data_IF_970082242270
#
_entry.id   IF_970082242270
#
_cell.length_a   1.000
_cell.length_b   1.000
_cell.length_c   1.000
_cell.angle_alpha   90.00
_cell.angle_beta   90.00
_cell.angle_gamma   90.00
#
_symmetry.space_group_name_H-M   'P 1'
#
loop_
_entity.id
_entity.type
_entity.pdbx_description
1 polymer ?
#
# COMPACT_ATOMS: atom_id res chain seq x y z
N UNK A 1 21.58 -1.63 33.31
CA UNK A 1 20.57 -0.40 32.43
C UNK A 1 21.45 -0.85 30.94
N UNK A 2 20.89 -1.41 29.86
CA UNK A 2 21.50 -1.53 28.39
C UNK A 2 20.72 -0.43 27.71
N UNK A 3 22.08 0.12 26.74
CA UNK A 3 21.65 1.50 26.38
C UNK A 3 20.94 1.00 25.06
N UNK A 4 19.42 1.38 24.97
CA UNK A 4 18.83 1.60 23.82
C UNK A 4 19.37 2.54 23.48
N UNK A 5 20.14 2.18 21.88
CA UNK A 5 20.32 3.10 20.83
C UNK A 5 19.08 3.60 20.90
N UNK A 6 18.54 5.03 20.19
CA UNK A 6 17.34 5.32 19.83
C UNK A 6 17.32 4.81 18.16
N UNK A 7 16.31 3.64 18.19
CA UNK A 7 16.40 3.32 17.05
C UNK A 7 15.44 3.80 16.64
N UNK A 8 15.44 4.06 15.48
CA UNK A 8 14.07 5.16 14.42
C UNK A 8 13.17 4.27 14.97
N UNK A 9 11.77 4.83 15.50
CA UNK A 9 10.51 4.10 15.71
C UNK A 9 9.86 4.42 15.00
N UNK A 10 9.53 3.54 13.97
CA UNK A 10 8.91 3.09 12.69
C UNK A 10 7.63 3.49 12.64
N UNK A 11 6.84 2.58 13.93
CA UNK A 11 5.77 2.96 14.18
C UNK A 11 5.29 4.34 14.29
N UNK A 12 5.98 5.12 15.14
CA UNK A 12 5.45 6.68 15.43
C UNK A 12 5.60 6.85 14.00
N UNK A 13 6.79 6.65 13.11
CA UNK A 13 6.42 7.67 12.19
C UNK A 13 5.52 7.11 10.87
N UNK A 14 4.61 5.72 11.15
CA UNK A 14 3.68 4.94 10.72
C UNK A 14 2.37 6.16 11.14
N UNK A 15 2.44 6.00 12.34
CA UNK A 15 1.23 6.74 12.39
C UNK A 15 1.66 8.50 12.34
N UNK A 16 2.33 8.89 12.47
CA UNK A 16 2.07 10.16 11.77
C UNK A 16 1.77 10.31 10.41
N UNK A 17 2.60 9.35 9.45
CA UNK A 17 2.38 9.36 8.22
C UNK A 17 0.88 8.81 8.14
N UNK A 18 0.16 8.53 8.37
CA UNK A 18 -1.11 8.48 8.76
C UNK A 18 -2.24 9.35 8.76
N UNK A 19 -1.94 10.29 10.21
CA UNK A 19 -2.26 11.39 10.23
C UNK A 19 -1.91 12.54 9.35
N UNK A 20 -0.77 12.70 8.53
CA UNK A 20 -0.50 12.99 7.01
C UNK A 20 -1.61 13.32 5.88
N UNK A 21 -1.39 11.42 5.75
CA UNK A 21 -2.68 11.09 4.68
C UNK A 21 -3.66 11.47 4.44
N UNK A 22 -4.62 11.07 6.12
CA UNK A 22 -5.95 11.72 6.32
C UNK A 22 -6.18 13.01 6.24
N UNK A 23 -5.13 13.83 6.46
CA UNK A 23 -5.07 15.48 6.26
C UNK A 23 -4.89 15.83 4.28
N UNK A 24 -4.64 14.67 3.96
CA UNK A 24 -4.53 14.91 2.27
C UNK A 24 -2.96 15.29 1.93
N UNK A 25 -1.83 14.89 3.01
CA UNK A 25 -0.80 15.95 3.25
C UNK A 25 0.30 15.06 2.84
N UNK A 26 0.16 14.17 1.26
CA UNK A 26 0.69 12.83 0.98
C UNK A 26 2.23 13.29 0.97
N UNK A 27 3.02 14.04 0.49
CA UNK A 27 4.18 14.44 0.00
C UNK A 27 4.78 13.92 1.65
N UNK A 28 4.51 14.40 2.81
CA UNK A 28 4.89 14.17 3.75
C UNK A 28 4.56 12.90 4.70
N UNK A 29 3.13 11.77 4.37
CA UNK A 29 3.58 10.90 4.45
C UNK A 29 4.07 9.86 3.43
N UNK A 30 4.45 10.21 2.68
CA UNK A 30 5.78 9.29 1.57
C UNK A 30 6.92 9.56 2.25
N UNK A 31 7.39 10.89 3.19
CA UNK A 31 8.89 11.14 3.40
C UNK A 31 9.14 10.09 4.98
N UNK A 32 7.84 10.10 5.47
CA UNK A 32 7.77 8.97 6.44
C UNK A 32 7.72 7.59 6.55
N UNK A 33 6.79 7.57 5.67
CA UNK A 33 6.84 5.93 4.91
C UNK A 33 7.98 5.09 4.16
N UNK A 34 8.74 6.07 3.71
CA UNK A 34 9.82 5.70 3.11
C UNK A 34 10.76 5.55 4.14
N UNK A 35 11.10 6.47 5.13
CA UNK A 35 11.80 6.16 6.67
C UNK A 35 11.69 4.53 7.16
N UNK A 36 10.08 4.71 7.52
CA UNK A 36 9.93 3.15 7.87
C UNK A 36 9.84 2.20 7.29
N UNK A 37 9.73 2.28 5.85
CA UNK A 37 9.82 0.80 5.07
C UNK A 37 11.10 0.57 4.70
N UNK A 38 12.04 1.82 5.01
CA UNK A 38 13.25 1.66 5.21
C UNK A 38 13.81 0.80 5.79
N UNK A 39 13.22 0.74 7.26
CA UNK A 39 14.16 0.11 8.48
C UNK A 39 13.14 -1.00 9.14
N UNK A 40 11.66 -1.42 8.15
CA UNK A 40 11.18 -2.41 8.42
C UNK A 40 10.18 -2.60 7.60
N UNK A 41 11.11 -3.08 6.11
CA UNK A 41 10.86 -3.21 4.60
C UNK A 41 9.21 -4.56 4.30
N UNK A 42 9.52 -5.61 5.74
CA UNK A 42 8.86 -6.93 6.26
C UNK A 42 7.12 -6.62 6.59
N UNK A 43 7.02 -5.51 6.81
CA UNK A 43 5.51 -4.98 7.74
C UNK A 43 4.83 -4.24 6.35
N UNK A 44 3.66 -4.93 6.16
CA UNK A 44 2.63 -5.21 5.09
C UNK A 44 1.89 -3.45 5.17
N UNK A 45 1.68 -3.04 6.15
CA UNK A 45 0.89 -1.97 6.47
C UNK A 45 1.22 -0.43 6.25
N UNK A 46 2.91 -0.49 6.14
CA UNK A 46 3.58 0.40 6.12
C UNK A 46 3.85 0.72 4.47
N UNK A 47 3.93 -0.60 3.94
CA UNK A 47 3.93 -0.62 2.09
C UNK A 47 2.95 -0.27 1.58
N UNK A 48 1.75 -0.51 1.95
CA UNK A 48 0.41 -0.24 1.72
C UNK A 48 -0.14 1.31 1.93
N UNK A 49 0.44 1.46 2.70
CA UNK A 49 0.23 3.01 3.02
C UNK A 49 1.09 3.95 2.39
N UNK A 50 2.30 3.09 2.03
CA UNK A 50 3.24 3.97 1.26
C UNK A 50 2.63 4.53 -0.27
N UNK A 51 2.09 3.09 -0.66
CA UNK A 51 1.91 2.75 -2.21
C UNK A 51 0.91 3.51 -2.37
N UNK A 52 -0.83 3.34 -1.52
CA UNK A 52 -1.80 4.70 -1.65
C UNK A 52 -1.33 6.01 -1.51
N UNK A 53 -0.33 6.58 -0.89
CA UNK A 53 0.45 7.74 -0.18
C UNK A 53 0.63 8.23 -2.10
N UNK A 54 1.71 7.54 -2.71
CA UNK A 54 2.24 7.67 -3.71
C UNK A 54 1.17 7.91 -4.89
N UNK A 55 -0.15 6.99 -4.92
CA UNK A 55 -1.34 6.89 -6.22
C UNK A 55 -1.80 8.26 -6.10
N UNK A 56 -2.41 8.82 -4.50
CA UNK A 56 -3.04 10.07 -4.28
C UNK A 56 -2.10 11.34 -4.67
N UNK A 57 -0.81 11.21 -4.33
CA UNK A 57 -0.01 12.27 -4.89
C UNK A 57 0.31 12.39 -6.51
N UNK A 58 0.09 10.78 -7.26
CA UNK A 58 0.53 11.18 -8.43
C UNK A 58 -0.90 11.79 -9.53
N UNK A 59 -2.37 11.69 -8.21
CA UNK A 59 -2.96 12.21 -9.10
C UNK A 59 -2.77 14.46 -8.76
N UNK A 60 -2.08 14.71 -8.42
CA UNK A 60 -1.80 16.27 -7.99
C UNK A 60 -0.45 16.41 -8.23
N UNK A 61 0.40 15.89 -9.26
CA UNK A 61 2.22 16.41 -10.02
C UNK A 61 1.45 16.36 -10.97
N UNK A 62 2.66 17.12 -12.28
CA UNK A 62 2.64 16.63 -13.31
C UNK A 62 2.88 15.33 -13.75
N UNK A 63 2.63 15.21 -15.01
CA UNK A 63 2.38 14.00 -15.90
C UNK A 63 3.83 12.90 -15.70
N UNK A 64 4.84 13.49 -16.12
CA UNK A 64 6.09 12.95 -15.88
C UNK A 64 6.65 12.40 -13.85
N UNK A 65 5.93 13.10 -13.28
CA UNK A 65 6.04 12.33 -12.07
C UNK A 65 5.33 11.53 -11.62
N UNK A 66 3.83 12.07 -12.12
CA UNK A 66 2.51 10.85 -11.65
C UNK A 66 3.33 9.32 -12.79
N UNK A 67 3.57 9.21 -13.60
CA UNK A 67 4.04 7.64 -13.64
C UNK A 67 4.89 7.14 -12.89
N UNK A 68 6.11 7.73 -12.87
CA UNK A 68 6.74 7.56 -11.49
C UNK A 68 6.24 7.40 -10.00
N UNK A 69 5.60 8.28 -9.71
CA UNK A 69 4.47 7.70 -8.39
C UNK A 69 3.51 6.66 -8.75
N UNK A 70 2.80 6.25 -10.10
CA UNK A 70 2.02 5.45 -10.21
C UNK A 70 2.62 4.08 -10.00
N UNK A 71 4.17 3.72 -10.88
CA UNK A 71 4.54 2.61 -10.94
C UNK A 71 5.19 2.02 -9.51
N UNK A 72 5.62 3.18 -8.35
CA UNK A 72 6.01 3.01 -6.84
C UNK A 72 4.88 2.83 -6.53
N UNK A 73 3.62 3.26 -6.41
CA UNK A 73 2.01 2.18 -6.15
C UNK A 73 1.77 0.88 -6.53
N UNK A 74 2.49 0.65 -7.57
CA UNK A 74 2.12 -0.72 -7.98
C UNK A 74 3.04 -1.49 -7.05
N UNK A 75 4.28 -0.98 -7.39
CA UNK A 75 5.34 -1.91 -6.28
C UNK A 75 5.11 -1.88 -4.90
N UNK A 76 4.76 -1.08 -4.33
CA UNK A 76 4.65 -1.35 -2.88
C UNK A 76 3.35 -1.70 -2.36
N UNK A 77 2.14 -1.73 -3.89
CA UNK A 77 0.93 -3.01 -3.37
C UNK A 77 1.19 -4.09 -3.28
N UNK A 78 2.45 -4.25 -4.51
CA UNK A 78 2.80 -5.84 -4.85
C UNK A 78 3.78 -6.35 -3.63
N UNK A 79 4.74 -5.61 -2.80
CA UNK A 79 4.99 -6.17 -1.74
C UNK A 79 4.11 -6.09 -0.83
N UNK A 80 3.39 -5.19 -0.28
CA UNK A 80 2.36 -5.43 0.36
C UNK A 80 1.40 -6.37 0.16
N UNK A 81 0.77 -6.90 -0.43
CA UNK A 81 0.08 -8.01 -0.37
C UNK A 81 0.88 -9.47 -0.47
N UNK A 82 2.41 -9.38 -1.11
CA UNK A 82 3.45 -10.50 -0.72
C UNK A 82 3.24 -10.65 0.67
N UNK A 83 3.72 -9.50 1.78
CA UNK A 83 3.43 -9.65 3.34
C UNK A 83 2.00 -10.27 3.91
N UNK A 84 1.01 -9.63 3.30
CA UNK A 84 -0.28 -9.99 3.95
C UNK A 84 -1.09 -10.26 2.71
N UNK A 85 -1.22 -11.57 1.98
CA UNK A 85 -1.92 -12.11 1.14
C UNK A 85 -3.69 -11.61 1.21
N UNK A 86 -3.69 -11.88 2.66
CA UNK A 86 -5.50 -12.30 2.87
C UNK A 86 -6.07 -10.62 2.83
N UNK A 87 -5.09 -9.57 2.88
CA UNK A 87 -5.73 -8.36 3.77
C UNK A 87 -6.56 -7.39 2.26
N UNK A 88 -7.64 -7.37 2.55
CA UNK A 88 -8.55 -7.19 1.67
C UNK A 88 -8.23 -5.79 1.37
N UNK A 89 -8.01 -4.82 2.07
CA UNK A 89 -7.64 -3.70 1.19
C UNK A 89 -6.78 -3.23 0.94
N UNK A 90 -5.56 -4.24 1.22
CA UNK A 90 -4.74 -4.15 0.02
C UNK A 90 -4.84 -5.11 -1.31
N UNK A 91 -5.58 -6.10 -0.93
CA UNK A 91 -6.19 -6.43 -2.54
C UNK A 91 -6.91 -5.51 -3.18
N UNK A 92 -7.78 -5.20 -2.73
CA UNK A 92 -8.87 -4.12 -3.38
C UNK A 92 -8.19 -2.90 -3.90
N UNK A 93 -6.88 -2.23 -3.06
CA UNK A 93 -6.28 -1.31 -3.55
C UNK A 93 -5.26 -1.85 -5.37
N UNK A 94 -5.02 -3.02 -5.12
CA UNK A 94 -4.28 -3.61 -5.70
C UNK A 94 -5.21 -4.08 -7.30
N UNK A 95 -6.38 -4.83 -7.07
CA UNK A 95 -7.14 -4.95 -8.24
C UNK A 95 -7.46 -3.69 -8.80
N UNK A 96 -7.74 -2.94 -8.09
CA UNK A 96 -8.40 -1.29 -8.89
C UNK A 96 -7.05 -0.78 -9.56
N UNK A 97 -5.72 -0.82 -8.95
CA UNK A 97 -4.86 -0.36 -9.79
C UNK A 97 -4.89 -1.17 -11.13
N UNK A 98 -4.82 -2.35 -10.73
CA UNK A 98 -4.56 -3.55 -12.08
C UNK A 98 -5.48 -3.42 -13.13
N UNK A 99 -6.87 -2.85 -12.53
CA UNK A 99 -8.46 -2.69 -13.47
C UNK A 99 -8.07 -1.24 -14.52
N UNK A 100 -7.45 0.23 -13.51
CA UNK A 100 -7.53 1.52 -13.95
C UNK A 100 -6.60 1.74 -14.53
N UNK A 101 -5.07 1.50 -14.39
CA UNK A 101 -3.64 1.97 -14.93
C UNK A 101 -3.85 1.09 -16.31
N UNK A 102 -2.84 1.83 -17.12
CA UNK A 102 -2.80 1.89 -18.32
C UNK A 102 -1.55 0.87 -18.24
N UNK A 103 -1.76 -0.01 -19.60
CA UNK A 103 -0.73 -1.66 -19.51
C UNK A 103 0.95 -0.92 -19.29
N UNK A 104 0.95 0.19 -19.98
CA UNK A 104 2.67 0.53 -20.07
C UNK A 104 3.07 1.01 -18.60
N UNK A 105 1.95 1.23 -17.87
CA UNK A 105 2.08 1.76 -16.68
C UNK A 105 2.07 1.05 -15.39
N UNK A 106 1.50 -0.67 -16.13
CA UNK A 106 1.80 -1.92 -14.99
C UNK A 106 0.25 -2.68 -14.73
N UNK A 107 -1.22 -1.31 -15.46
CA UNK A 107 -2.25 -1.72 -15.45
C UNK A 107 -2.41 -3.76 -16.10
N UNK A 108 -3.10 -4.45 -15.36
CA UNK A 108 -3.35 -5.68 -16.28
C UNK A 108 -4.52 -6.15 -15.52
N UNK A 109 -5.54 -6.17 -16.63
CA UNK A 109 -7.05 -6.79 -16.17
C UNK A 109 -6.95 -7.97 -16.16
N UNK A 110 -6.60 -9.14 -16.47
CA UNK A 110 -6.33 -10.55 -15.86
C UNK A 110 -5.83 -10.10 -14.73
N UNK A 111 -4.61 -10.04 -13.92
CA UNK A 111 -4.48 -9.46 -12.56
C UNK A 111 -5.29 -9.05 -11.83
N UNK A 112 -6.41 -8.22 -11.99
CA UNK A 112 -7.57 -7.51 -11.27
C UNK A 112 -8.58 -8.50 -11.34
N UNK A 113 -8.82 -9.43 -12.50
CA UNK A 113 -9.78 -10.57 -12.48
C UNK A 113 -9.22 -11.77 -11.48
N UNK A 114 -8.16 -11.81 -11.20
CA UNK A 114 -7.75 -12.81 -10.65
C UNK A 114 -7.67 -12.36 -8.76
N UNK A 115 -7.21 -11.17 -8.39
CA UNK A 115 -7.57 -10.65 -7.52
C UNK A 115 -8.81 -10.52 -6.83
N UNK A 116 -9.69 -10.00 -7.63
CA UNK A 116 -11.38 -9.99 -7.56
C UNK A 116 -11.89 -11.18 -7.25
N UNK A 117 -11.70 -12.59 -7.57
CA UNK A 117 -11.84 -13.72 -7.91
C UNK A 117 -11.09 -14.55 -5.89
N UNK A 118 -10.66 -13.73 -5.49
CA UNK A 118 -9.66 -14.21 -4.01
C UNK A 118 -10.18 -13.08 -3.66
N UNK A 119 -10.28 -12.09 -3.57
CA UNK A 119 -11.74 -11.24 -2.61
C UNK A 119 -12.38 -11.98 -2.32
N UNK A 120 -13.28 -12.18 -2.89
CA UNK A 120 -14.62 -12.85 -3.34
C UNK A 120 -14.42 -14.51 -1.99
N UNK A 121 -13.79 -15.31 -2.67
CA UNK A 121 -13.02 -16.35 -1.92
C UNK A 121 -12.57 -16.46 -0.34
N UNK A 122 -12.31 -15.00 -0.51
CA UNK A 122 -11.50 -14.94 1.17
C UNK A 122 -12.64 -14.36 2.12
N UNK A 123 -13.66 -13.82 1.44
CA UNK A 123 -15.14 -13.26 2.05
C UNK A 123 -15.92 -14.20 2.31
N UNK A 124 -15.89 -15.27 1.20
CA UNK A 124 -16.88 -16.35 1.73
C UNK A 124 -16.38 -16.88 2.94
N UNK A 125 -15.50 -17.35 2.94
CA UNK A 125 -14.30 -18.19 4.08
C UNK A 125 -14.42 -17.45 5.39
N UNK A 126 -14.51 -15.79 5.56
CA UNK A 126 -14.82 -15.35 6.69
C UNK A 126 -16.19 -15.53 7.17
N UNK A 127 -17.21 -15.44 6.33
CA UNK A 127 -18.75 -15.80 6.85
C UNK A 127 -18.89 -16.86 7.38
N UNK A 128 -18.34 -18.19 6.90
CA UNK A 128 -18.54 -19.01 7.22
C UNK A 128 -17.82 -19.55 8.43
N UNK A 129 -16.62 -18.95 8.93
CA UNK A 129 -16.37 -18.72 10.44
C UNK A 129 -17.16 -17.98 11.74
N UNK A 130 -17.89 -17.35 10.92
CA UNK A 130 -18.66 -16.33 12.29
C UNK A 130 -19.89 -17.23 12.10
N UNK A 131 -20.26 -17.85 11.85
CA UNK A 131 -21.31 -19.10 12.00
C UNK A 131 -20.87 -20.21 12.83
N UNK A 132 -19.86 -20.77 12.93
CA UNK A 132 -19.34 -21.81 14.39
C UNK A 132 -19.05 -21.21 15.44
#
# INVERSE_FOLDING_TARGET
>A
MANETPGIDTESLYLSALKHYENKNYIEAIKQLEIAVAHAPDVAKYNHILAVSYGREAENVNWFKAMDYAKKTLKYLEIANNLDPNNLEILDDLMDFYHEAPGFLGGNIKKGDEIEALIEKITLENQEKDKN
#
